data_IF_177414564813
#
_entry.id   IF_177414564813
#
_cell.length_a   1.000
_cell.length_b   1.000
_cell.length_c   1.000
_cell.angle_alpha   90.00
_cell.angle_beta   90.00
_cell.angle_gamma   90.00
#
_symmetry.space_group_name_H-M   'P 1'
#
loop_
_entity.id
_entity.type
_entity.pdbx_description
1 polymer ?
#
# COMPACT_ATOMS: atom_id res chain seq x y z
N UNK A 1 5.10 6.65 4.27
CA UNK A 1 4.12 7.68 3.66
C UNK A 1 2.83 7.30 2.47
N UNK A 2 1.89 7.58 2.29
CA UNK A 2 1.01 7.57 1.52
C UNK A 2 0.63 8.54 0.61
N UNK A 3 0.88 8.64 -0.81
CA UNK A 3 0.78 9.54 -1.64
C UNK A 3 -1.28 9.11 -2.70
N UNK A 4 -1.63 9.99 -2.53
CA UNK A 4 -3.22 9.68 -4.06
C UNK A 4 -2.89 10.81 -4.76
N UNK A 5 -3.15 10.99 -5.91
CA UNK A 5 -3.11 11.86 -7.25
C UNK A 5 -3.72 12.11 -8.16
N UNK A 6 -5.20 12.52 -8.59
CA UNK A 6 -5.58 13.04 -9.16
C UNK A 6 -5.17 12.86 -10.73
N UNK A 7 -5.54 12.03 -11.90
CA UNK A 7 -5.25 12.11 -13.09
C UNK A 7 -6.00 12.99 -13.66
N UNK A 8 -5.38 14.08 -14.59
CA UNK A 8 -6.16 14.68 -15.57
C UNK A 8 -6.53 13.87 -16.68
N UNK A 9 -8.07 14.27 -17.19
CA UNK A 9 -8.20 13.50 -18.25
C UNK A 9 -9.42 15.13 -19.07
N UNK A 10 -8.59 15.19 -20.22
CA UNK A 10 -9.39 16.10 -21.11
C UNK A 10 -9.48 17.80 -20.82
N UNK A 11 -8.18 17.87 -19.73
CA UNK A 11 -8.57 19.35 -19.38
C UNK A 11 -9.13 19.20 -18.12
N UNK A 12 -9.60 18.54 -17.49
CA UNK A 12 -9.98 18.42 -16.38
C UNK A 12 -9.37 17.09 -15.28
N UNK A 13 -9.44 17.14 -14.19
CA UNK A 13 -9.21 15.63 -12.98
C UNK A 13 -10.37 14.75 -13.43
N UNK A 14 -10.03 13.43 -13.54
CA UNK A 14 -10.62 12.34 -13.39
C UNK A 14 -10.54 11.96 -12.01
N UNK A 15 -11.75 10.95 -11.59
CA UNK A 15 -11.67 9.70 -10.65
C UNK A 15 -10.49 8.95 -10.68
N UNK A 16 -9.54 8.73 -11.73
CA UNK A 16 -8.34 8.14 -12.20
C UNK A 16 -7.24 8.21 -11.17
N UNK A 17 -6.92 7.55 -10.36
CA UNK A 17 -5.78 7.78 -8.86
C UNK A 17 -4.32 7.47 -9.32
N UNK A 18 -3.32 7.90 -9.16
CA UNK A 18 -2.17 7.32 -9.06
C UNK A 18 -1.98 7.26 -7.40
N UNK A 19 -1.95 6.05 -6.94
CA UNK A 19 -1.42 6.19 -5.35
C UNK A 19 -0.18 5.26 -5.59
N UNK A 20 0.27 5.85 -3.84
CA UNK A 20 1.66 5.41 -3.72
C UNK A 20 1.96 4.57 -2.22
N UNK A 21 2.68 4.30 -1.95
CA UNK A 21 3.08 3.88 -0.43
C UNK A 21 4.22 3.73 -0.74
N UNK A 22 5.06 4.47 0.64
CA UNK A 22 6.61 4.33 0.33
C UNK A 22 6.84 4.42 2.23
N UNK A 23 7.54 3.48 2.20
CA UNK A 23 8.05 3.21 3.83
C UNK A 23 10.20 2.78 3.87
N UNK A 24 10.41 2.92 5.24
CA UNK A 24 11.96 2.88 5.05
C UNK A 24 12.08 1.73 6.60
N UNK A 25 12.85 1.00 6.12
CA UNK A 25 12.85 -0.28 7.31
C UNK A 25 14.12 -0.57 7.42
N UNK A 26 14.69 -1.11 8.76
CA UNK A 26 14.22 -1.55 9.85
C UNK A 26 14.23 0.07 10.69
N UNK A 27 13.26 0.42 10.86
CA UNK A 27 13.33 2.45 11.86
C UNK A 27 14.52 2.60 12.37
N UNK A 28 14.98 1.42 13.44
CA UNK A 28 15.89 2.34 14.28
C UNK A 28 17.19 2.14 13.30
N UNK A 29 17.52 1.61 12.35
CA UNK A 29 18.66 1.99 11.25
C UNK A 29 18.09 1.45 9.84
N UNK A 30 17.56 2.57 8.88
CA UNK A 30 16.83 2.34 7.97
C UNK A 30 18.03 1.25 6.61
N UNK A 31 18.04 0.08 6.61
CA UNK A 31 18.26 -0.42 5.45
C UNK A 31 17.94 -0.40 4.11
N UNK A 32 16.28 -0.27 4.06
CA UNK A 32 15.96 -0.81 2.53
C UNK A 32 14.39 0.89 2.35
N UNK A 33 14.28 0.65 1.11
CA UNK A 33 13.66 1.82 0.77
C UNK A 33 12.52 0.75 0.13
N UNK A 34 11.00 1.03 0.58
CA UNK A 34 10.11 0.41 -0.40
C UNK A 34 8.81 1.18 -0.85
N UNK A 35 8.96 0.71 -2.05
CA UNK A 35 7.98 1.95 -2.74
C UNK A 35 6.68 0.69 -3.54
N UNK A 36 5.19 1.76 -3.26
CA UNK A 36 4.52 0.71 -4.49
C UNK A 36 3.56 1.89 -4.90
N UNK A 37 3.16 1.73 -5.96
CA UNK A 37 3.12 2.81 -6.96
C UNK A 37 1.89 1.92 -7.67
N UNK A 38 0.31 2.53 -7.75
CA UNK A 38 -0.58 1.57 -8.36
C UNK A 38 -1.39 2.77 -9.46
N UNK A 39 -1.32 2.46 -10.49
CA UNK A 39 -1.70 3.52 -11.71
C UNK A 39 -3.31 3.34 -12.13
N UNK A 40 -3.91 4.04 -11.64
CA UNK A 40 -5.70 3.88 -12.07
C UNK A 40 -6.22 2.11 -10.87
N UNK A 41 -6.29 2.82 -10.09
CA UNK A 41 -6.28 1.10 -9.10
C UNK A 41 -8.01 1.39 -9.21
N UNK A 42 -8.23 -0.02 -8.97
CA UNK A 42 -10.13 -0.20 -9.10
C UNK A 42 -10.60 -0.11 -7.48
N UNK A 43 -11.98 0.05 -7.40
CA UNK A 43 -12.34 -0.53 -6.33
C UNK A 43 -12.90 -1.60 -5.97
N UNK A 44 -12.43 -2.61 -5.08
CA UNK A 44 -12.95 -4.24 -5.13
C UNK A 44 -14.04 -4.67 -3.92
N UNK A 45 -15.01 -5.42 -4.79
CA UNK A 45 -16.02 -5.11 -4.15
C UNK A 45 -15.74 -6.29 -3.23
N UNK A 46 -15.02 -7.46 -3.90
CA UNK A 46 -15.34 -8.72 -3.08
C UNK A 46 -13.53 -8.90 -2.06
N UNK A 47 -13.19 -7.86 -2.09
CA UNK A 47 -12.14 -8.25 -1.21
C UNK A 47 -11.92 -7.73 0.09
N UNK A 48 -11.88 -8.96 1.17
CA UNK A 48 -11.97 -8.29 2.68
C UNK A 48 -10.56 -8.32 3.42
N UNK A 49 -10.94 -6.52 3.65
CA UNK A 49 -9.62 -6.51 4.54
C UNK A 49 -9.82 -6.87 6.18
N UNK A 50 -9.00 -7.13 6.58
CA UNK A 50 -8.97 -7.79 7.96
C UNK A 50 -8.99 -6.65 8.96
N UNK A 51 -8.29 -5.35 8.54
CA UNK A 51 -8.03 -4.87 9.56
C UNK A 51 -8.83 -3.17 9.77
N UNK A 52 -9.50 -3.13 8.90
CA UNK A 52 -10.62 -2.07 8.57
C UNK A 52 -11.83 -1.95 9.65
N UNK A 53 -11.81 -3.10 10.34
CA UNK A 53 -13.04 -3.18 10.95
C UNK A 53 -12.53 -3.94 12.13
N UNK A 54 -12.63 -3.83 13.42
CA UNK A 54 -12.15 -4.22 14.92
C UNK A 54 -12.87 -5.56 14.87
N UNK A 55 -13.95 -5.95 14.45
CA UNK A 55 -14.54 -6.90 14.94
C UNK A 55 -15.07 -8.07 13.69
N UNK A 56 -13.83 -7.95 12.53
CA UNK A 56 -13.98 -8.72 11.57
C UNK A 56 -13.03 -8.38 10.32
N UNK A 57 -13.52 -7.25 10.02
CA UNK A 57 -12.63 -6.54 9.04
C UNK A 57 -13.71 -6.22 8.21
N UNK A 58 -13.43 -5.94 6.93
CA UNK A 58 -14.95 -4.52 6.02
C UNK A 58 -14.37 -5.68 4.43
N UNK A 59 -15.84 -5.72 4.22
CA UNK A 59 -15.29 -6.24 2.74
C UNK A 59 -15.90 -5.18 1.42
N UNK A 60 -14.91 -5.23 0.50
CA UNK A 60 -15.35 -4.01 -0.41
C UNK A 60 -14.17 -2.87 -0.44
N UNK A 61 -14.34 -2.02 -0.93
CA UNK A 61 -13.74 -0.71 -1.18
C UNK A 61 -14.81 0.63 -0.86
N UNK A 62 -14.50 1.54 -0.12
CA UNK A 62 -15.46 2.91 -0.46
C UNK A 62 -14.75 3.90 -1.15
N UNK A 63 -13.55 3.77 -1.44
CA UNK A 63 -12.49 4.45 -2.48
C UNK A 63 -11.51 3.79 -3.06
N UNK A 64 -10.73 4.48 -3.84
CA UNK A 64 -9.47 4.00 -5.16
C UNK A 64 -8.43 4.88 -4.47
N UNK A 65 -8.32 5.30 -3.41
CA UNK A 65 -7.34 6.28 -2.58
C UNK A 65 -6.20 5.18 -1.72
N UNK A 66 -4.96 5.93 -1.90
CA UNK A 66 -3.37 5.11 -1.39
C UNK A 66 -4.04 4.10 -0.19
N UNK A 67 -4.80 4.89 1.06
CA UNK A 67 -5.19 4.02 2.20
C UNK A 67 -5.96 2.41 2.01
N UNK A 68 -6.75 2.57 0.94
CA UNK A 68 -7.35 1.15 0.39
C UNK A 68 -6.62 0.54 -0.75
N UNK A 69 -5.60 0.76 -1.65
CA UNK A 69 -5.04 0.22 -2.41
C UNK A 69 -3.56 -0.32 -2.09
N UNK A 70 -2.50 1.13 -2.46
CA UNK A 70 -1.26 0.87 -2.29
C UNK A 70 -0.66 0.12 -0.79
N UNK A 71 -1.31 0.67 0.02
CA UNK A 71 -1.18 0.59 1.61
C UNK A 71 -1.43 -0.94 1.29
N UNK A 72 -2.41 -1.26 1.48
CA UNK A 72 -2.82 -2.89 1.67
C UNK A 72 -1.80 -3.64 0.26
N UNK A 73 -1.74 -3.54 -0.68
CA UNK A 73 -1.01 -4.06 -1.76
C UNK A 73 0.22 -4.04 -0.96
N UNK A 74 1.24 -3.19 -0.29
CA UNK A 74 2.03 -2.86 -0.04
C UNK A 74 2.52 -3.94 1.87
N UNK A 75 1.30 -3.78 2.41
CA UNK A 75 1.13 -4.95 3.68
C UNK A 75 1.24 -6.40 3.45
N UNK A 76 0.64 -6.73 2.05
CA UNK A 76 0.67 -8.08 1.39
C UNK A 76 2.14 -8.53 1.45
N UNK A 77 2.43 -7.60 0.29
CA UNK A 77 4.36 -7.93 0.07
C UNK A 77 4.81 -7.83 1.15
N UNK A 78 5.15 -7.19 1.99
CA UNK A 78 5.70 -6.99 3.38
C UNK A 78 5.62 -8.52 3.88
N UNK A 79 4.48 -8.93 4.16
CA UNK A 79 3.99 -9.79 4.68
C UNK A 79 4.87 -11.43 4.41
N UNK A 80 5.19 -11.13 3.51
CA UNK A 80 5.92 -12.44 2.48
C UNK A 80 7.51 -11.56 2.40
N UNK A 81 8.14 -10.80 1.91
CA UNK A 81 9.21 -10.75 2.13
C UNK A 81 10.26 -9.77 3.48
N UNK A 82 9.52 -9.53 4.48
CA UNK A 82 9.75 -9.06 5.17
C UNK A 82 10.27 -9.81 6.45
N UNK A 83 10.26 -10.90 6.80
CA UNK A 83 10.75 -11.93 7.40
C UNK A 83 12.05 -12.27 6.76
N UNK A 84 12.17 -12.26 5.46
CA UNK A 84 13.57 -12.49 4.49
C UNK A 84 14.64 -11.48 4.66
N UNK A 85 14.13 -10.10 4.73
CA UNK A 85 14.99 -9.09 5.08
C UNK A 85 15.36 -8.89 5.86
N UNK A 86 14.56 -9.64 7.08
CA UNK A 86 15.19 -9.20 8.70
C UNK A 86 15.80 -10.13 9.03
N UNK A 87 15.87 -11.04 8.03
CA UNK A 87 16.94 -12.54 8.41
C UNK A 87 18.17 -11.69 7.59
N UNK A 88 18.43 -11.41 6.69
CA UNK A 88 19.34 -10.41 5.69
C UNK A 88 19.71 -9.46 6.58
N UNK A 89 19.19 -8.69 7.38
CA UNK A 89 19.51 -7.61 8.06
C UNK A 89 20.57 -8.14 8.96
N UNK A 90 19.91 -9.06 9.96
CA UNK A 90 20.28 -9.71 11.23
C UNK A 90 21.89 -10.56 10.52
N UNK A 91 21.87 -11.46 9.43
CA UNK A 91 23.14 -11.78 9.13
C UNK A 91 24.53 -11.14 8.69
N UNK A 92 24.00 -9.64 8.39
CA UNK A 92 24.69 -8.59 7.73
C UNK A 92 25.42 -7.96 9.50
N UNK A 93 24.35 -8.12 10.30
CA UNK A 93 25.31 -7.24 11.84
C UNK A 93 25.57 -8.59 12.67
#
# INVERSE_FOLDING_TARGET
KTGTADQPKDGSYSEAKINTFASIFPTSNPQYVFVVMLDTPQKAKDYYYKYRHQKGGWKGTLYNTAGWTSVEVAGKIMDKIGPILATKYLEIN
#
